data_IF_290769101638
#
_entry.id   IF_290769101638
#
_cell.length_a   1.000
_cell.length_b   1.000
_cell.length_c   1.000
_cell.angle_alpha   90.00
_cell.angle_beta   90.00
_cell.angle_gamma   90.00
#
_symmetry.space_group_name_H-M   'P 1'
#
loop_
_entity.id
_entity.type
_entity.pdbx_description
1 polymer ?
#
# COMPACT_ATOMS: atom_id res chain seq x y z
N UNK A 1 -17.17 13.90 -10.34
CA UNK A 1 -16.24 13.20 -9.88
C UNK A 1 -14.84 13.05 -9.95
N UNK A 2 -13.95 13.76 -9.54
CA UNK A 2 -12.45 13.67 -9.96
C UNK A 2 -12.08 12.44 -10.40
N UNK A 3 -10.87 12.55 -10.44
CA UNK A 3 -9.90 11.50 -11.09
C UNK A 3 -8.95 10.82 -9.88
N UNK A 4 -9.19 9.14 -9.90
CA UNK A 4 -8.69 8.72 -8.76
C UNK A 4 -7.33 9.32 -8.25
N UNK A 5 -6.41 10.03 -9.26
CA UNK A 5 -5.23 10.78 -9.49
C UNK A 5 -5.11 11.50 -8.27
N UNK A 6 -6.12 11.85 -8.24
CA UNK A 6 -6.12 13.65 -7.06
C UNK A 6 -6.07 13.18 -6.24
N UNK A 7 -6.80 12.27 -5.34
CA UNK A 7 -6.92 11.06 -3.93
C UNK A 7 -6.01 11.22 -3.74
N UNK A 8 -5.05 11.74 -2.12
CA UNK A 8 -3.87 11.98 -1.47
C UNK A 8 -3.64 10.48 -1.34
N UNK A 9 -4.56 9.80 -0.76
CA UNK A 9 -3.98 8.34 -0.28
C UNK A 9 -3.63 7.50 -1.64
N UNK A 10 -4.06 7.30 -2.88
CA UNK A 10 -3.76 7.28 -3.79
C UNK A 10 -2.40 7.77 -4.35
N UNK A 11 -1.90 8.94 -4.36
CA UNK A 11 -1.06 9.38 -4.56
C UNK A 11 0.67 8.98 -3.65
N UNK A 12 -0.25 8.83 -1.72
CA UNK A 12 0.67 8.60 -1.24
C UNK A 12 1.03 6.82 -1.25
N UNK A 13 0.31 6.47 -2.21
CA UNK A 13 0.23 4.31 -2.16
C UNK A 13 1.09 4.73 -3.38
N UNK A 14 1.26 5.49 -4.31
CA UNK A 14 2.51 5.85 -5.31
C UNK A 14 3.96 5.78 -4.97
N UNK A 15 3.76 6.94 -4.13
CA UNK A 15 5.23 7.23 -3.42
C UNK A 15 5.62 6.09 -3.09
N UNK A 16 4.85 4.84 -2.24
CA UNK A 16 5.27 3.56 -1.71
C UNK A 16 5.52 2.42 -3.03
N UNK A 17 5.42 2.43 -3.92
CA UNK A 17 5.70 2.33 -5.47
C UNK A 17 6.84 2.17 -5.30
N UNK A 18 6.85 3.33 -5.99
CA UNK A 18 8.35 4.27 -6.13
C UNK A 18 9.45 4.18 -5.17
N UNK A 19 9.64 3.95 -3.99
CA UNK A 19 10.09 3.97 -2.86
C UNK A 19 10.89 2.09 -2.37
N UNK A 20 9.55 1.26 -2.73
CA UNK A 20 9.71 -0.33 -3.02
C UNK A 20 10.61 -0.63 -4.28
N UNK A 21 10.81 -0.03 -5.68
CA UNK A 21 11.16 -0.04 -6.53
C UNK A 21 12.51 -0.14 -6.30
N UNK A 22 12.70 1.15 -5.66
CA UNK A 22 14.04 1.79 -5.61
C UNK A 22 14.47 0.93 -4.43
N UNK A 23 14.11 0.19 -3.39
CA UNK A 23 14.93 -0.69 -2.66
C UNK A 23 14.87 -1.90 -2.79
N UNK A 24 13.99 -2.23 -3.73
CA UNK A 24 13.94 -3.99 -4.27
C UNK A 24 15.46 -3.96 -5.03
N UNK A 25 15.86 -2.81 -5.92
CA UNK A 25 16.99 -2.91 -6.92
C UNK A 25 18.21 -2.79 -6.16
N UNK A 26 17.86 -2.37 -5.11
CA UNK A 26 19.15 -2.57 -3.62
C UNK A 26 19.77 -3.97 -2.99
N UNK A 27 18.63 -4.94 -3.11
CA UNK A 27 18.49 -5.59 -2.64
C UNK A 27 19.78 -6.58 -2.89
N UNK A 28 19.75 -8.09 -1.72
CA UNK A 28 21.04 -8.72 -2.56
C UNK A 28 20.34 -9.72 -3.65
N UNK A 29 21.20 -10.62 -4.00
CA UNK A 29 20.55 -11.53 -5.55
C UNK A 29 20.14 -12.94 -4.88
N UNK A 30 20.22 -12.96 -3.49
CA UNK A 30 19.78 -14.39 -2.73
C UNK A 30 18.64 -14.64 -3.18
N UNK A 31 17.97 -15.17 -3.22
CA UNK A 31 16.50 -16.32 -3.45
C UNK A 31 15.82 -15.55 -2.21
N UNK A 32 15.94 -15.71 -1.05
CA UNK A 32 15.18 -14.73 0.03
C UNK A 32 14.53 -13.39 -0.15
N UNK A 33 15.76 -12.66 -0.79
CA UNK A 33 15.39 -10.94 -0.83
C UNK A 33 14.67 -11.17 -2.45
N UNK A 34 14.69 -12.19 -3.18
CA UNK A 34 14.08 -12.58 -4.61
C UNK A 34 12.34 -12.34 -4.49
N UNK A 35 12.44 -13.59 -3.14
CA UNK A 35 11.08 -13.68 -2.83
C UNK A 35 10.14 -12.94 -2.71
N UNK A 36 10.22 -11.96 -1.75
CA UNK A 36 10.35 -10.98 -0.93
C UNK A 36 10.10 -9.73 -1.64
N UNK A 37 11.16 -9.69 -2.36
CA UNK A 37 11.46 -8.35 -3.09
C UNK A 37 9.65 -8.79 -4.16
N UNK A 38 9.33 -10.01 -4.47
CA UNK A 38 8.53 -10.04 -5.67
C UNK A 38 7.14 -10.01 -4.61
N UNK A 39 6.58 -9.97 -3.46
CA UNK A 39 5.82 -9.92 -2.93
C UNK A 39 5.60 -8.70 -2.50
N UNK A 40 6.17 -8.19 -1.80
CA UNK A 40 6.36 -6.62 -1.65
C UNK A 40 6.14 -5.62 -3.06
N UNK A 41 6.28 -6.04 -4.07
CA UNK A 41 6.16 -5.47 -5.19
C UNK A 41 5.12 -5.47 -5.16
N UNK A 42 4.03 -6.94 -5.24
CA UNK A 42 2.99 -7.56 -5.67
C UNK A 42 1.68 -6.61 -4.66
N UNK A 43 2.22 -6.49 -3.36
CA UNK A 43 1.20 -5.66 -2.38
C UNK A 43 1.23 -4.37 -2.34
N UNK A 44 2.71 -3.77 -2.78
CA UNK A 44 2.71 -2.30 -2.52
C UNK A 44 2.00 -1.48 -4.12
N UNK A 45 1.94 -2.49 -5.12
CA UNK A 45 1.09 -2.05 -6.45
C UNK A 45 -0.27 -2.32 -6.50
N UNK A 46 -0.55 -3.48 -5.58
CA UNK A 46 -2.31 -3.93 -5.59
C UNK A 46 -2.49 -2.54 -4.84
N UNK A 47 -2.11 -1.91 -4.00
CA UNK A 47 -2.96 -0.87 -2.93
C UNK A 47 -3.71 0.12 -3.70
N UNK A 48 -2.83 1.04 -4.62
CA UNK A 48 -3.41 1.69 -5.71
C UNK A 48 -4.24 1.36 -6.91
N UNK A 49 -4.20 0.27 -7.52
CA UNK A 49 -4.83 -0.93 -8.16
C UNK A 49 -6.04 -0.81 -7.90
N UNK A 50 -6.56 -0.94 -6.17
CA UNK A 50 -7.76 -1.18 -5.44
C UNK A 50 -8.23 0.30 -5.11
N UNK A 51 -7.48 1.13 -5.73
CA UNK A 51 -8.00 2.50 -5.08
C UNK A 51 -8.91 2.65 -6.49
N UNK A 52 -8.43 2.16 -7.35
CA UNK A 52 -8.11 3.28 -8.16
C UNK A 52 -9.85 2.49 -9.31
N UNK A 53 -10.04 0.98 -9.23
CA UNK A 53 -11.27 0.30 -9.34
C UNK A 53 -11.83 0.28 -8.54
N UNK A 54 -12.00 0.95 -7.26
CA UNK A 54 -13.60 1.04 -6.18
C UNK A 54 -13.63 2.88 -6.39
N UNK A 55 -12.69 3.90 -6.83
CA UNK A 55 -13.08 5.44 -7.34
C UNK A 55 -14.06 4.72 -8.36
N UNK A 56 -13.40 3.54 -9.97
CA UNK A 56 -14.11 3.77 -10.58
C UNK A 56 -15.96 3.32 -10.68
N UNK A 57 -15.89 2.72 -9.78
CA UNK A 57 -17.44 1.81 -9.03
C UNK A 57 -18.16 3.12 -8.41
N UNK A 58 -17.83 3.88 -7.79
CA UNK A 58 -18.50 5.31 -7.20
C UNK A 58 -20.23 4.84 -6.38
N UNK A 59 -20.00 3.39 -6.42
CA UNK A 59 -21.13 3.34 -5.56
C UNK A 59 -21.04 2.24 -4.07
N UNK A 60 -21.50 3.46 -3.09
CA UNK A 60 -21.25 3.18 -1.97
C UNK A 60 -20.55 1.60 -1.74
N UNK A 61 -20.94 0.62 -1.75
CA UNK A 61 -21.03 -0.71 -1.09
C UNK A 61 -19.62 -1.20 -1.69
N UNK A 62 -19.56 -1.29 -3.09
CA UNK A 62 -18.79 -1.75 -3.97
C UNK A 62 -17.32 -0.77 -3.82
N UNK A 63 -17.41 0.42 -3.66
CA UNK A 63 -16.11 1.43 -3.57
C UNK A 63 -15.57 1.05 -2.25
N UNK A 64 -16.68 0.74 -1.21
CA UNK A 64 -16.16 0.78 0.53
C UNK A 64 -15.72 -1.10 0.43
N UNK A 65 -15.71 -1.62 -0.48
CA UNK A 65 -15.07 -3.02 -0.73
C UNK A 65 -14.26 -2.74 -1.53
N UNK A 66 -13.44 -2.34 -2.11
CA UNK A 66 -12.24 -1.92 -3.08
C UNK A 66 -11.66 -1.28 -1.85
N UNK A 67 -11.78 -0.43 -1.28
CA UNK A 67 -11.22 -0.15 -0.22
C UNK A 67 -10.20 -0.79 0.45
N UNK A 68 -11.25 -1.68 1.49
CA UNK A 68 -10.81 -2.66 2.50
C UNK A 68 -9.62 -3.50 1.49
N UNK A 69 -9.94 -4.03 0.31
CA UNK A 69 -8.80 -5.04 -0.55
C UNK A 69 -7.52 -4.10 -0.47
N UNK A 70 -7.55 -2.61 -0.50
CA UNK A 70 -6.12 -2.03 -0.37
C UNK A 70 -5.95 -1.93 0.95
N UNK A 71 -6.64 -1.79 1.51
CA UNK A 71 -6.38 -1.87 3.05
C UNK A 71 -5.78 -3.33 3.25
N UNK A 72 -6.49 -4.11 2.91
CA UNK A 72 -5.29 -5.94 2.99
C UNK A 72 -3.86 -5.86 2.30
N UNK A 73 -4.15 -4.92 1.22
CA UNK A 73 -2.73 -5.01 0.73
C UNK A 73 -1.81 -4.02 1.64
N UNK A 74 -1.97 -3.15 1.99
CA UNK A 74 -1.30 -1.95 2.65
C UNK A 74 -0.95 -2.75 4.00
N UNK A 75 -1.67 -4.10 4.49
CA UNK A 75 -1.11 -4.33 5.81
C UNK A 75 -0.29 -5.82 5.40
N UNK A 76 -0.16 -6.10 4.07
CA UNK A 76 0.55 -7.00 3.60
C UNK A 76 2.09 -6.48 3.11
N UNK A 77 1.74 -4.65 2.77
CA UNK A 77 3.20 -4.23 2.53
C UNK A 77 3.71 -3.80 3.70
N UNK A 78 3.42 -3.39 4.82
CA UNK A 78 3.74 -3.16 6.06
C UNK A 78 4.27 -4.90 6.60
N UNK A 79 3.80 -5.80 6.35
CA UNK A 79 4.26 -7.17 7.02
C UNK A 79 5.35 -7.55 6.02
N UNK A 80 5.99 -7.51 4.66
CA UNK A 80 6.94 -7.53 3.89
C UNK A 80 7.99 -6.63 4.08
N UNK A 81 7.57 -4.99 4.52
CA UNK A 81 8.47 -4.62 4.79
C UNK A 81 9.47 -4.59 6.31
N UNK A 82 8.31 -5.23 7.37
CA UNK A 82 9.05 -5.34 8.34
C UNK A 82 10.02 -6.68 8.52
N UNK A 83 9.75 -7.57 7.58
CA UNK A 83 9.94 -8.91 7.38
C UNK A 83 11.62 -8.25 7.14
N UNK A 84 11.90 -7.36 5.63
CA UNK A 84 13.02 -7.09 5.56
C UNK A 84 13.92 -6.91 6.42
N UNK A 85 13.26 -6.22 7.51
CA UNK A 85 13.96 -5.62 9.13
C UNK A 85 14.29 -6.41 9.58
N UNK A 86 13.52 -7.53 10.08
CA UNK A 86 13.86 -8.48 10.78
C UNK A 86 14.84 -9.60 10.46
N UNK A 87 15.21 -9.71 8.97
CA UNK A 87 16.25 -10.59 8.36
C UNK A 87 17.33 -9.47 8.32
N UNK A 88 17.35 -8.31 8.30
CA UNK A 88 18.34 -7.44 8.19
C UNK A 88 18.69 -7.76 6.11
N UNK A 89 17.73 -7.21 5.67
CA UNK A 89 18.25 -7.03 4.15
C UNK A 89 18.20 -6.06 3.62
N UNK A 90 18.18 -5.23 4.57
CA UNK A 90 18.74 -3.66 4.23
C UNK A 90 18.78 -2.48 5.17
N UNK A 91 19.15 -1.99 5.07
CA UNK A 91 19.24 -0.60 5.91
C UNK A 91 17.62 -0.19 6.82
N UNK A 92 18.23 0.03 8.24
CA UNK A 92 16.81 0.38 8.78
C UNK A 92 16.09 1.23 8.47
N UNK A 93 16.75 2.58 8.06
CA UNK A 93 16.38 4.08 7.99
C UNK A 93 15.38 4.02 6.45
N UNK A 94 15.70 3.10 5.47
CA UNK A 94 15.58 3.19 4.31
C UNK A 94 13.62 2.43 4.37
N UNK A 95 14.03 1.96 5.28
CA UNK A 95 12.58 0.33 5.60
C UNK A 95 11.47 1.34 6.46
N UNK A 96 12.13 2.20 7.53
CA UNK A 96 11.32 3.09 8.20
C UNK A 96 10.86 3.88 7.63
N UNK A 97 11.45 4.77 6.24
CA UNK A 97 10.82 5.84 5.62
C UNK A 97 9.11 5.55 4.80
N UNK A 98 9.55 3.60 4.66
CA UNK A 98 8.50 3.46 3.66
C UNK A 98 7.42 3.21 4.66
N UNK A 99 7.74 2.68 5.87
CA UNK A 99 6.84 1.92 6.68
C UNK A 99 5.97 3.00 7.25
N UNK A 100 6.52 4.42 7.63
CA UNK A 100 5.92 5.81 7.89
C UNK A 100 4.97 5.84 6.59
N UNK A 101 4.91 5.89 5.46
CA UNK A 101 4.52 6.45 4.44
C UNK A 101 3.12 5.54 4.24
N UNK A 102 3.12 4.33 4.52
CA UNK A 102 2.56 3.52 4.53
C UNK A 102 1.66 3.35 5.55
N UNK A 103 2.11 3.55 6.63
CA UNK A 103 0.92 3.92 7.57
C UNK A 103 -0.02 4.83 7.46
N UNK A 104 0.43 6.06 7.19
CA UNK A 104 -0.46 7.27 7.04
C UNK A 104 -1.17 6.52 5.84
N UNK A 105 -1.05 6.02 4.58
CA UNK A 105 -1.50 5.04 3.95
C UNK A 105 -3.11 4.71 4.56
N UNK A 106 -2.43 3.36 5.39
CA UNK A 106 -3.41 2.76 6.34
C UNK A 106 -4.12 3.38 6.92
N UNK A 107 -3.95 4.47 7.26
CA UNK A 107 -4.74 5.41 8.49
C UNK A 107 -6.16 6.25 7.83
N UNK A 108 -5.43 6.82 6.52
CA UNK A 108 -6.32 7.49 5.75
C UNK A 108 -7.64 6.08 5.11
N UNK A 109 -6.87 5.03 4.53
CA UNK A 109 -7.97 4.27 4.12
C UNK A 109 -8.99 3.96 4.95
N UNK A 110 -8.29 3.61 6.84
CA UNK A 110 -9.61 3.49 7.73
C UNK A 110 -10.44 4.89 7.84
N UNK A 111 -9.65 5.26 8.03
CA UNK A 111 -10.86 6.80 8.16
C UNK A 111 -11.79 7.05 6.90
N UNK A 112 -11.47 6.79 5.71
CA UNK A 112 -11.80 7.35 4.80
C UNK A 112 -13.03 5.83 4.87
N UNK A 113 -12.96 4.41 4.91
CA UNK A 113 -13.77 3.53 5.00
C UNK A 113 -14.81 3.62 6.06
N UNK A 114 -14.58 4.08 7.53
CA UNK A 114 -15.25 4.82 8.62
C UNK A 114 -15.97 5.71 8.20
N UNK A 115 -16.04 6.72 7.47
CA UNK A 115 -16.63 7.60 6.92
C UNK A 115 -17.59 7.47 6.11
N UNK A 116 -17.22 6.31 4.90
CA UNK A 116 -18.53 5.70 3.81
C UNK A 116 -19.45 5.01 4.74
N UNK A 117 -18.67 4.08 5.31
CA UNK A 117 -19.87 3.39 6.39
C UNK A 117 -20.81 3.80 6.83
N UNK A 118 -20.28 5.04 7.67
CA UNK A 118 -21.75 5.69 8.69
C UNK A 118 -22.34 6.79 7.62
N UNK A 119 -21.88 6.88 6.13
CA UNK A 119 -22.66 7.62 5.58
C UNK A 119 -23.89 6.82 4.81
N UNK A 120 -23.97 5.25 4.95
CA UNK A 120 -24.34 4.27 4.30
C UNK A 120 -25.77 3.77 5.83
N UNK A 121 -25.46 4.19 6.60
CA UNK A 121 -25.71 3.81 7.72
C UNK A 121 -27.08 5.33 8.22
#
# INVERSE_FOLDING_TARGET
>A
MGDYKELLFYQKAQQIVIGVDALVKGLPKTMQAQEISRQLFRSSTSIGANIAEGHGRHEGAEYIHFLIIAQGSANETDHWLNTILDIRLSQKEKIQALIEINNEVRRMLTATINTLKAKRD
#
